data_IF_770290692920
#
_entry.id   IF_770290692920
#
_cell.length_a   1.000
_cell.length_b   1.000
_cell.length_c   1.000
_cell.angle_alpha   90.00
_cell.angle_beta   90.00
_cell.angle_gamma   90.00
#
_symmetry.space_group_name_H-M   'P 1'
#
loop_
_entity.id
_entity.type
_entity.pdbx_description
1 polymer ?
#
# COMPACT_ATOMS: atom_id res chain seq x y z
N UNK A 1 -12.45 13.96 12.34
CA UNK A 1 -12.36 13.59 11.21
C UNK A 1 -12.74 14.55 9.86
N UNK A 2 -11.95 14.49 8.73
CA UNK A 2 -11.65 15.67 7.80
C UNK A 2 -11.76 15.52 7.07
N UNK A 3 -12.32 16.41 5.63
CA UNK A 3 -11.57 16.30 4.12
C UNK A 3 -10.35 17.04 3.68
N UNK A 4 -9.35 16.70 3.21
CA UNK A 4 -8.46 17.56 3.19
C UNK A 4 -7.94 17.42 1.06
N UNK A 5 -6.94 18.39 1.04
CA UNK A 5 -6.10 17.92 -0.16
C UNK A 5 -4.54 17.26 0.11
N UNK A 6 -4.35 16.11 -0.27
CA UNK A 6 -3.37 15.76 0.20
C UNK A 6 -2.05 16.03 -1.15
N UNK A 7 -1.04 14.97 -0.81
CA UNK A 7 -0.04 14.75 -1.58
C UNK A 7 -0.65 14.66 -3.12
N UNK A 8 -0.19 15.25 -4.04
CA UNK A 8 -0.58 15.45 -5.73
C UNK A 8 -1.42 15.78 -5.81
N UNK A 9 -2.05 16.53 -4.82
CA UNK A 9 -3.77 17.52 -5.11
C UNK A 9 -4.56 16.66 -5.15
N UNK A 10 -4.41 15.26 -4.84
CA UNK A 10 -5.66 13.90 -3.96
C UNK A 10 -6.66 14.11 -3.62
N UNK A 11 -8.05 14.32 -3.20
CA UNK A 11 -8.83 14.67 -2.31
C UNK A 11 -8.43 13.34 -1.44
N UNK A 12 -8.19 13.77 0.07
CA UNK A 12 -8.07 12.56 1.09
C UNK A 12 -8.91 12.97 2.47
N UNK A 13 -9.33 11.88 2.80
CA UNK A 13 -9.90 11.86 3.94
C UNK A 13 -9.09 11.59 5.14
N UNK A 14 -8.64 12.76 6.25
CA UNK A 14 -8.05 12.77 7.16
C UNK A 14 -8.55 12.51 8.37
N UNK A 15 -7.53 11.31 9.65
CA UNK A 15 -7.92 11.46 11.03
C UNK A 15 -6.77 11.59 11.92
N UNK A 16 -6.86 12.63 12.73
CA UNK A 16 -5.89 13.00 13.89
C UNK A 16 -6.60 12.61 15.19
N UNK A 17 -4.72 12.88 15.81
CA UNK A 17 -5.47 12.91 17.24
C UNK A 17 -4.30 13.81 17.73
N UNK A 18 -3.97 14.11 18.91
CA UNK A 18 -3.05 15.45 19.40
C UNK A 18 -1.33 14.88 19.00
N UNK A 19 -1.22 13.79 18.95
CA UNK A 19 -0.01 12.94 18.55
C UNK A 19 0.77 12.68 16.99
N UNK A 20 -0.59 12.94 15.96
CA UNK A 20 -0.40 11.93 15.02
C UNK A 20 -1.24 12.23 13.81
N UNK A 21 -1.50 12.36 12.25
CA UNK A 21 -2.37 12.28 11.80
C UNK A 21 -1.72 11.47 10.36
N UNK A 22 -2.81 10.67 9.77
CA UNK A 22 -3.11 10.00 8.81
C UNK A 22 -3.81 10.36 7.72
N UNK A 23 -3.58 9.98 6.50
CA UNK A 23 -4.55 10.51 4.85
C UNK A 23 -4.94 9.28 4.45
N UNK A 24 -5.74 9.05 3.94
CA UNK A 24 -6.18 8.43 2.65
C UNK A 24 -6.82 9.08 1.63
N UNK A 25 -6.67 8.63 0.58
CA UNK A 25 -6.90 8.96 -0.58
C UNK A 25 -8.48 8.53 -0.95
N UNK A 26 -9.63 9.72 -1.01
CA UNK A 26 -10.66 9.14 -1.69
C UNK A 26 -11.80 9.14 -3.31
N UNK A 27 -10.13 9.85 -4.23
CA UNK A 27 -10.42 10.38 -4.82
C UNK A 27 -10.02 9.16 -6.12
N UNK A 28 -8.77 8.22 -5.43
CA UNK A 28 -8.00 7.20 -5.76
C UNK A 28 -7.99 6.53 -4.65
N UNK A 29 -7.81 5.23 -5.26
CA UNK A 29 -7.69 3.88 -4.52
C UNK A 29 -8.24 2.52 -3.93
N UNK A 30 -7.86 2.45 -2.96
CA UNK A 30 -7.74 2.70 -1.30
C UNK A 30 -6.38 2.68 -1.36
N UNK A 31 -5.74 3.74 -0.94
CA UNK A 31 -4.26 4.37 -0.56
C UNK A 31 -3.92 4.81 0.43
N UNK A 32 -2.85 4.91 2.06
CA UNK A 32 -2.60 5.94 2.59
C UNK A 32 -1.63 6.19 2.03
N UNK A 33 -1.45 7.94 2.01
CA UNK A 33 -0.55 8.47 1.25
C UNK A 33 0.05 9.76 2.53
N UNK A 34 -0.56 9.52 3.72
CA UNK A 34 0.24 10.49 4.77
C UNK A 34 0.42 9.75 5.73
N UNK A 35 1.30 9.33 6.68
CA UNK A 35 1.06 9.49 8.03
C UNK A 35 2.63 10.36 8.61
N UNK A 36 1.91 11.29 9.81
CA UNK A 36 2.73 12.34 10.24
C UNK A 36 2.57 12.24 10.95
N UNK A 37 3.52 12.64 12.88
CA UNK A 37 3.53 13.82 13.86
C UNK A 37 2.56 14.96 13.68
N UNK A 38 2.48 15.53 14.75
CA UNK A 38 1.17 16.68 14.51
C UNK A 38 3.22 17.39 14.36
N UNK A 39 2.72 18.55 12.89
CA UNK A 39 3.76 19.33 13.05
C UNK A 39 5.04 19.03 12.32
N UNK A 40 5.07 17.67 12.18
CA UNK A 40 6.53 16.90 11.78
C UNK A 40 6.52 16.50 9.44
N UNK A 41 7.18 15.80 9.39
CA UNK A 41 7.38 15.37 8.32
C UNK A 41 6.19 14.62 7.93
N UNK A 42 5.87 14.50 6.76
CA UNK A 42 5.53 12.65 6.15
C UNK A 42 6.57 11.86 6.38
N UNK A 43 6.23 10.43 7.18
CA UNK A 43 6.91 9.62 7.34
C UNK A 43 6.75 8.24 5.83
N UNK A 44 5.69 8.34 5.13
CA UNK A 44 5.52 7.65 4.08
C UNK A 44 6.34 8.23 2.58
N UNK A 45 6.76 7.73 1.83
CA UNK A 45 7.52 7.82 0.60
C UNK A 45 6.93 8.26 -0.46
N UNK A 46 7.06 9.24 -1.41
CA UNK A 46 6.21 10.27 -2.40
C UNK A 46 7.05 9.33 -3.77
N UNK A 47 6.62 9.03 -4.72
CA UNK A 47 6.80 8.08 -5.73
C UNK A 47 6.23 8.84 -7.24
N UNK A 48 5.49 10.37 -7.42
CA UNK A 48 4.63 10.77 -8.49
C UNK A 48 4.95 10.85 -9.30
N UNK A 49 5.97 10.99 -9.45
CA UNK A 49 7.10 11.17 -11.34
C UNK A 49 6.74 9.95 -11.99
N UNK A 50 6.68 8.60 -11.10
CA UNK A 50 7.06 7.48 -11.96
C UNK A 50 5.57 7.02 -12.47
N UNK A 51 5.13 6.88 -13.59
CA UNK A 51 4.30 6.82 -14.42
C UNK A 51 4.69 5.37 -15.52
N UNK A 52 3.79 4.19 -14.99
CA UNK A 52 4.02 2.97 -15.91
C UNK A 52 2.65 2.34 -16.63
N UNK A 53 2.69 3.04 -17.99
CA UNK A 53 1.78 2.27 -19.09
C UNK A 53 0.88 0.90 -18.88
N UNK A 54 -0.05 0.49 -18.67
CA UNK A 54 -0.31 -1.20 -18.69
C UNK A 54 -1.73 -0.95 -19.52
N UNK A 55 -1.62 -2.39 -19.45
CA UNK A 55 -3.25 -2.72 -20.91
C UNK A 55 -4.38 -2.51 -19.63
N UNK A 56 -4.46 -2.25 -18.37
CA UNK A 56 -5.23 -1.72 -17.31
C UNK A 56 -5.63 -0.71 -17.23
N UNK A 57 -4.57 0.52 -17.74
CA UNK A 57 -4.54 1.80 -17.56
C UNK A 57 -2.83 2.36 -16.93
N UNK A 58 -2.79 3.46 -16.75
CA UNK A 58 -1.21 4.11 -16.47
C UNK A 58 -1.44 3.74 -15.02
N UNK A 59 -0.59 2.79 -14.72
CA UNK A 59 -0.37 2.57 -12.99
C UNK A 59 0.63 3.62 -12.45
N UNK A 60 0.62 4.06 -11.33
CA UNK A 60 1.23 5.27 -10.68
C UNK A 60 1.42 4.61 -8.91
N UNK A 61 2.98 4.65 -9.03
CA UNK A 61 2.91 4.71 -7.22
C UNK A 61 2.59 5.79 -6.30
N UNK A 62 1.49 6.46 -6.50
CA UNK A 62 0.66 7.44 -5.48
C UNK A 62 1.45 7.48 -3.83
N UNK A 63 2.41 7.04 -3.52
CA UNK A 63 3.54 6.68 -2.65
C UNK A 63 2.42 5.57 -1.37
N UNK A 64 2.94 5.37 0.10
CA UNK A 64 2.59 5.65 1.28
C UNK A 64 2.27 4.05 1.03
N UNK A 65 0.95 3.94 1.71
CA UNK A 65 0.71 2.07 1.68
C UNK A 65 -0.60 1.84 1.16
N UNK A 66 -0.19 0.86 0.59
CA UNK A 66 -1.51 -0.37 -0.44
C UNK A 66 -2.14 -1.71 -0.49
N UNK A 67 -2.73 -2.06 0.00
CA UNK A 67 -3.22 -3.53 -0.69
C UNK A 67 -2.82 -4.15 -2.02
N UNK A 68 -2.75 -5.23 -1.97
CA UNK A 68 -2.50 -6.11 -3.39
C UNK A 68 -2.88 -7.37 -3.41
N UNK A 69 -3.34 -8.55 -4.22
CA UNK A 69 -3.40 -9.89 -4.12
C UNK A 69 -2.37 -10.58 -5.14
N UNK A 70 -1.82 -11.77 -4.12
CA UNK A 70 -1.14 -12.67 -4.84
C UNK A 70 -2.09 -14.13 -4.74
N UNK A 71 -1.09 -14.75 -5.95
CA UNK A 71 -0.05 -14.99 -6.59
C UNK A 71 -0.01 -13.30 -7.65
N UNK A 72 0.61 -12.82 -7.83
CA UNK A 72 1.50 -11.69 -8.51
C UNK A 72 0.91 -12.08 -9.75
N UNK A 73 0.25 -11.42 -10.51
CA UNK A 73 -0.86 -11.49 -11.88
C UNK A 73 -1.32 -10.73 -12.24
N UNK A 74 -1.33 -10.64 -13.78
CA UNK A 74 -2.45 -9.79 -14.26
C UNK A 74 -3.66 -10.78 -14.84
N UNK A 75 -5.40 -9.86 -14.37
CA UNK A 75 -4.66 -8.63 -14.04
C UNK A 75 -5.05 -8.17 -12.73
N UNK A 76 -4.91 -9.47 -11.52
CA UNK A 76 -5.27 -9.30 -10.17
C UNK A 76 -4.45 -8.49 -9.45
N UNK A 77 -3.54 -8.43 -9.60
CA UNK A 77 -2.36 -7.61 -8.52
C UNK A 77 -2.16 -6.51 -9.06
N UNK A 78 -2.04 -6.12 -10.80
CA UNK A 78 -1.93 -5.20 -11.52
C UNK A 78 -3.01 -3.67 -11.62
N UNK A 79 -4.37 -4.17 -11.04
CA UNK A 79 -5.30 -3.58 -11.19
C UNK A 79 -4.66 -1.73 -10.78
N UNK A 80 -4.92 -1.20 -10.96
CA UNK A 80 -4.05 0.62 -11.07
C UNK A 80 -4.87 1.04 -9.52
N UNK A 81 -5.99 1.06 -9.46
CA UNK A 81 -6.63 1.55 -8.15
C UNK A 81 -7.00 3.20 -8.25
N UNK A 82 -6.99 3.18 -9.16
CA UNK A 82 -7.12 4.91 -9.67
C UNK A 82 -8.66 5.32 -10.00
N UNK A 83 -9.50 4.78 -9.73
CA UNK A 83 -10.84 5.16 -8.97
C UNK A 83 -11.37 5.51 -7.75
N UNK A 84 -12.17 6.37 -7.71
CA UNK A 84 -12.88 6.38 -6.53
C UNK A 84 -13.31 5.72 -5.41
N UNK A 85 -12.84 5.50 -4.42
CA UNK A 85 -13.34 4.89 -3.19
C UNK A 85 -14.84 5.05 -2.46
N UNK A 86 -15.42 3.90 -1.81
CA UNK A 86 -16.62 4.43 -1.27
C UNK A 86 -15.99 4.54 0.34
N UNK A 87 -16.69 5.90 1.02
CA UNK A 87 -16.39 6.32 2.11
C UNK A 87 -17.23 5.73 3.36
N UNK A 88 -16.81 4.95 4.19
CA UNK A 88 -17.55 4.55 5.16
C UNK A 88 -16.76 4.89 6.55
N UNK A 89 -17.19 6.21 7.70
CA UNK A 89 -16.85 6.87 8.79
C UNK A 89 -17.51 5.88 9.75
N UNK A 90 -16.32 5.15 10.61
CA UNK A 90 -16.67 4.69 11.62
C UNK A 90 -16.58 5.43 13.34
N UNK A 91 -17.17 5.88 13.63
CA UNK A 91 -17.04 6.94 15.01
C UNK A 91 -16.03 8.29 14.39
N UNK A 92 -15.24 8.30 15.46
CA UNK A 92 -14.48 9.86 15.29
C UNK A 92 -13.32 9.71 14.61
N UNK A 93 -12.68 8.27 14.63
CA UNK A 93 -11.20 8.09 14.17
C UNK A 93 -10.81 6.75 13.76
N UNK A 94 -12.22 6.10 13.22
CA UNK A 94 -11.95 5.29 12.18
C UNK A 94 -13.03 5.32 10.82
N UNK A 95 -12.18 4.47 9.66
CA UNK A 95 -12.89 5.02 7.96
C UNK A 95 -12.53 3.75 7.58
N UNK A 96 -13.70 2.83 7.18
CA UNK A 96 -14.18 2.11 5.96
C UNK A 96 -13.41 2.51 4.48
N UNK A 97 -12.68 2.24 3.86
CA UNK A 97 -12.44 2.81 2.41
C UNK A 97 -12.71 1.29 1.39
N UNK A 98 -13.88 1.14 0.61
CA UNK A 98 -14.20 0.71 -0.73
C UNK A 98 -14.03 0.92 -1.78
N UNK A 99 -13.07 0.00 -2.53
CA UNK A 99 -12.76 0.18 -3.82
C UNK A 99 -13.81 -0.58 -4.95
N UNK A 100 -14.35 0.17 -6.17
CA UNK A 100 -15.03 -0.90 -7.13
C UNK A 100 -14.43 -2.11 -7.33
N UNK A 101 -14.93 -2.86 -7.36
CA UNK A 101 -14.36 -4.44 -7.78
C UNK A 101 -13.72 -4.26 -9.06
N UNK A 102 -12.31 -4.92 -9.69
CA UNK A 102 -11.57 -4.79 -10.28
C UNK A 102 -11.22 -6.31 -10.85
N UNK A 103 -11.41 -6.71 -11.63
CA UNK A 103 -11.01 -8.26 -12.30
C UNK A 103 -11.63 -9.16 -11.22
N UNK A 104 -13.02 -8.71 -10.93
CA UNK A 104 -13.22 -9.72 -10.28
C UNK A 104 -13.18 -9.56 -8.52
N UNK A 105 -12.29 -8.85 -8.00
CA UNK A 105 -11.85 -8.46 -6.93
C UNK A 105 -11.96 -7.12 -6.17
N UNK A 106 -12.89 -6.90 -5.19
CA UNK A 106 -12.96 -5.87 -4.19
C UNK A 106 -11.47 -5.71 -3.27
N UNK A 107 -11.43 -4.67 -3.16
CA UNK A 107 -10.17 -4.33 -2.00
C UNK A 107 -10.91 -3.41 -0.93
N UNK A 108 -11.02 -3.77 0.05
CA UNK A 108 -11.09 -2.59 1.07
C UNK A 108 -9.68 -2.58 2.39
N UNK A 109 -9.83 -1.55 3.07
CA UNK A 109 -8.93 -0.97 4.02
C UNK A 109 -10.02 -0.35 5.43
N UNK A 110 -9.81 -0.89 6.24
CA UNK A 110 -10.47 0.25 7.24
C UNK A 110 -8.90 0.33 8.01
N UNK A 111 -9.25 1.60 8.31
CA UNK A 111 -7.93 2.40 9.21
C UNK A 111 -8.29 3.18 10.49
N UNK A 112 -7.88 2.66 11.51
CA UNK A 112 -8.27 3.34 13.01
C UNK A 112 -7.67 4.06 13.81
N UNK A 113 -7.23 5.46 13.85
CA UNK A 113 -6.20 5.92 14.92
C UNK A 113 -6.86 5.67 16.43
N UNK A 114 -5.67 5.67 16.97
CA UNK A 114 -6.21 5.32 18.45
C UNK A 114 -6.12 6.96 19.00
N UNK A 115 -7.23 6.63 20.42
CA UNK A 115 -7.79 8.28 20.75
C UNK A 115 -6.13 8.89 21.37
N UNK A 116 -5.09 8.53 21.52
CA UNK A 116 -4.05 9.13 22.49
C UNK A 116 -2.40 8.33 21.49
N UNK A 117 -1.73 8.91 21.39
CA UNK A 117 -0.24 8.61 20.64
C UNK A 117 -0.34 8.20 19.34
N UNK A 118 0.45 7.37 18.92
CA UNK A 118 1.04 7.02 17.17
C UNK A 118 0.75 5.75 16.93
N UNK A 119 -0.09 5.27 17.35
CA UNK A 119 -1.00 4.23 17.21
C UNK A 119 -2.05 3.99 15.68
N UNK A 120 -1.86 3.73 14.87
CA UNK A 120 -2.77 3.25 13.51
C UNK A 120 -2.84 1.93 13.67
N UNK A 121 -3.93 1.58 13.60
CA UNK A 121 -4.53 -0.51 12.96
C UNK A 121 -5.06 -0.07 11.79
N UNK A 122 -4.56 -0.86 10.86
CA UNK A 122 -5.17 -1.04 9.43
C UNK A 122 -5.24 -2.52 9.17
N UNK A 123 -6.74 -2.79 9.08
CA UNK A 123 -7.49 -4.00 8.55
C UNK A 123 -7.78 -4.26 7.19
N UNK A 124 -6.84 -4.95 6.02
CA UNK A 124 -7.22 -5.00 4.95
C UNK A 124 -8.15 -6.42 4.85
N UNK A 125 -9.04 -6.13 3.51
CA UNK A 125 -10.16 -7.34 3.21
C UNK A 125 -9.97 -6.99 1.99
N UNK A 126 -9.88 -8.39 1.02
CA UNK A 126 -10.61 -8.78 -0.16
C UNK A 126 -11.49 -9.48 -0.41
N UNK A 127 -12.36 -9.31 -1.59
CA UNK A 127 -13.62 -9.85 -1.80
C UNK A 127 -13.39 -9.95 -2.89
N UNK A 128 -13.73 -11.80 -3.23
CA UNK A 128 -13.99 -12.33 -4.53
C UNK A 128 -15.45 -11.92 -5.13
N UNK A 129 -15.53 -11.36 -5.82
CA UNK A 129 -16.84 -11.41 -6.39
C UNK A 129 -16.85 -12.01 -8.11
N UNK A 130 -15.99 -12.79 -8.73
CA UNK A 130 -16.30 -13.75 -9.46
C UNK A 130 -16.93 -15.25 -9.44
N UNK A 131 -17.69 -15.45 -10.18
CA UNK A 131 -18.20 -17.05 -9.95
C UNK A 131 -17.50 -17.98 -9.59
N UNK A 132 -16.34 -18.31 -10.05
CA UNK A 132 -15.08 -19.47 -9.55
C UNK A 132 -14.34 -18.76 -7.93
N UNK A 133 -14.65 -19.61 -7.62
CA UNK A 133 -13.71 -19.73 -5.85
C UNK A 133 -12.04 -19.92 -7.16
N UNK A 134 -11.58 -18.50 -6.23
CA UNK A 134 -10.03 -18.22 -6.34
C UNK A 134 -9.10 -18.41 -5.39
N UNK A 135 -7.60 -18.83 -5.63
CA UNK A 135 -6.86 -19.17 -4.66
C UNK A 135 -5.84 -17.64 -4.34
N UNK A 136 -6.26 -16.81 -3.36
CA UNK A 136 -5.16 -15.45 -3.09
C UNK A 136 -4.89 -15.49 -1.47
N UNK A 137 -4.00 -14.70 -1.90
CA UNK A 137 -3.69 -13.66 -0.53
C UNK A 137 -3.46 -12.85 -0.70
N UNK A 138 -4.21 -11.85 0.79
CA UNK A 138 -3.64 -10.58 0.77
C UNK A 138 -2.41 -10.12 0.76
N UNK A 139 -1.72 -9.30 0.52
CA UNK A 139 -0.31 -8.56 0.81
C UNK A 139 -0.75 -7.02 0.51
N UNK A 140 0.82 -6.25 1.91
CA UNK A 140 0.36 -4.72 1.66
C UNK A 140 1.67 -4.04 1.35
N UNK A 141 2.18 -3.43 0.59
CA UNK A 141 3.15 -2.82 0.53
C UNK A 141 3.37 -0.98 1.05
N UNK A 142 4.48 -1.04 1.85
CA UNK A 142 4.50 0.57 2.50
C UNK A 142 5.55 0.40 1.72
N UNK A 143 5.64 2.26 0.95
CA UNK A 143 6.83 3.28 0.65
C UNK A 143 7.39 3.90 1.86
N UNK A 144 8.35 4.20 2.50
CA UNK A 144 9.18 4.86 3.47
C UNK A 144 9.66 6.15 2.62
N UNK A 145 9.60 6.92 3.66
CA UNK A 145 10.69 8.10 2.99
C UNK A 145 12.61 7.67 3.02
N UNK A 146 13.13 8.15 2.15
CA UNK A 146 14.63 7.71 1.61
C UNK A 146 14.88 8.43 3.52
N UNK A 147 16.75 7.75 3.57
CA UNK A 147 17.17 7.86 4.68
C UNK A 147 16.90 7.36 6.40
N UNK A 148 16.02 7.20 6.51
CA UNK A 148 15.79 5.99 7.50
C UNK A 148 16.41 4.80 7.43
N UNK A 149 16.04 4.22 8.75
CA UNK A 149 16.80 2.82 8.92
C UNK A 149 15.72 1.80 9.07
N UNK A 150 16.14 0.80 8.42
CA UNK A 150 14.92 -0.62 8.82
C UNK A 150 15.45 -1.11 9.20
N UNK A 151 14.77 -2.19 10.74
CA UNK A 151 14.68 -2.91 11.54
C UNK A 151 14.45 -4.65 11.53
N UNK A 152 14.35 -5.08 10.97
CA UNK A 152 13.94 -6.29 10.53
C UNK A 152 14.52 -7.78 11.14
N UNK A 153 13.46 -8.02 12.12
CA UNK A 153 13.63 -9.24 12.55
C UNK A 153 14.25 -10.62 12.22
N UNK A 154 15.23 -10.69 12.36
CA UNK A 154 15.88 -12.10 11.79
C UNK A 154 15.91 -13.53 12.62
N UNK A 155 14.35 -13.82 12.20
CA UNK A 155 14.38 -15.38 13.23
C UNK A 155 15.40 -16.16 12.49
N UNK A 156 15.91 -16.79 13.38
CA UNK A 156 16.37 -18.27 13.18
C UNK A 156 15.42 -19.45 11.99
N UNK A 157 16.37 -19.57 10.62
CA UNK A 157 15.74 -19.89 9.68
C UNK A 157 15.49 -21.72 10.00
N UNK A 158 14.07 -21.38 10.39
CA UNK A 158 13.37 -22.59 10.71
C UNK A 158 13.44 -23.38 8.94
N UNK A 159 14.07 -24.78 8.34
CA UNK A 159 13.74 -25.05 7.22
C UNK A 159 13.31 -24.48 6.38
N UNK A 160 13.64 -23.15 5.34
CA UNK A 160 13.07 -22.94 4.11
C UNK A 160 13.63 -23.93 3.62
N UNK A 161 13.07 -24.75 3.49
CA UNK A 161 13.14 -25.88 1.87
C UNK A 161 13.18 -25.17 0.99
N UNK A 162 14.81 -25.13 0.00
CA UNK A 162 14.92 -23.89 -1.18
C UNK A 162 14.43 -25.27 -2.32
N UNK A 163 13.09 -24.07 -2.81
CA UNK A 163 12.51 -24.93 -4.11
C UNK A 163 13.69 -24.79 -5.08
N UNK A 164 14.13 -25.66 -5.30
CA UNK A 164 14.98 -26.02 -6.28
C UNK A 164 14.72 -26.40 -7.73
N UNK A 165 13.82 -25.76 -8.23
CA UNK A 165 13.63 -25.87 -9.44
C UNK A 165 14.45 -24.81 -10.44
N UNK A 166 15.57 -25.64 -11.55
CA UNK A 166 15.42 -24.59 -12.40
C UNK A 166 17.64 -24.73 -12.65
N UNK A 167 17.72 -25.82 -12.92
CA UNK A 167 19.46 -25.56 -13.15
C UNK A 167 19.60 -24.64 -14.61
N UNK A 168 20.61 -23.93 -14.64
CA UNK A 168 20.43 -22.28 -15.48
C UNK A 168 21.08 -21.68 -15.44
N UNK A 169 22.62 -21.86 -14.89
CA UNK A 169 23.53 -20.67 -15.32
C UNK A 169 23.56 -19.40 -15.17
N UNK A 170 24.05 -19.36 -13.62
CA UNK A 170 24.65 -17.93 -13.46
C UNK A 170 25.89 -16.94 -14.18
N UNK A 171 25.43 -16.18 -14.92
CA UNK A 171 26.50 -15.00 -15.43
C UNK A 171 26.02 -14.24 -14.66
N UNK A 172 27.71 -13.86 -13.43
CA UNK A 172 28.31 -12.89 -12.73
C UNK A 172 27.86 -11.44 -13.65
N UNK A 173 26.97 -10.61 -13.89
CA UNK A 173 27.11 -8.87 -13.89
C UNK A 173 27.50 -8.19 -12.43
N UNK A 174 28.42 -7.66 -12.77
CA UNK A 174 29.09 -6.70 -12.22
C UNK A 174 28.76 -5.52 -11.89
N UNK A 175 28.60 -4.47 -10.74
CA UNK A 175 28.19 -3.39 -10.44
C UNK A 175 28.34 -2.49 -11.24
N UNK A 176 26.94 -1.54 -11.21
CA UNK A 176 27.18 0.30 -11.51
C UNK A 176 26.39 0.43 -10.03
N UNK A 177 27.13 1.56 -9.57
CA UNK A 177 26.50 2.52 -8.60
C UNK A 177 25.36 2.98 -8.64
N UNK A 178 23.87 2.70 -8.07
CA UNK A 178 22.91 3.09 -7.88
C UNK A 178 22.66 2.90 -6.66
N UNK A 179 22.45 4.41 -5.91
CA UNK A 179 21.75 4.62 -4.94
C UNK A 179 20.58 3.24 -4.32
N UNK A 180 20.73 2.70 -3.54
CA UNK A 180 19.84 1.66 -3.14
C UNK A 180 18.78 2.58 -2.97
N UNK A 181 17.19 2.85 -3.96
CA UNK A 181 16.21 3.29 -3.72
C UNK A 181 15.73 1.52 -2.94
N UNK A 182 15.51 1.59 -1.39
CA UNK A 182 15.02 0.75 -0.97
C UNK A 182 13.25 0.08 -1.39
N UNK A 183 13.28 -0.49 -2.68
CA UNK A 183 11.70 -0.84 -2.70
C UNK A 183 11.91 -2.31 -1.68
N UNK A 184 11.24 -2.18 -0.09
CA UNK A 184 11.24 -3.41 0.64
C UNK A 184 9.54 -4.20 -0.20
N UNK A 185 10.22 -5.37 -0.11
CA UNK A 185 8.97 -6.33 -0.90
C UNK A 185 7.80 -7.03 0.09
#
# INVERSE_FOLDING_TARGET
>A
MERVTGPDKHECIRLSNDDVYVEATIDVGPRIVTYSRVGGENVLGEAFDVAIETTLGTWRPYAGHRLWAAPEANPFSYAPDNDPVDVHEIGERAVRLVARPQAGLQKSMTITLADKGSNVTIVHRITNHSLPTIEIAPWALTIVGAGGEAIVPNEPAENQQKNTKGDGGQKAFHKKNRTPQAVMF
#
